data_IF_598271728161
#
_entry.id   IF_598271728161
#
_cell.length_a   1.000
_cell.length_b   1.000
_cell.length_c   1.000
_cell.angle_alpha   90.00
_cell.angle_beta   90.00
_cell.angle_gamma   90.00
#
_symmetry.space_group_name_H-M   'P 1'
#
loop_
_entity.id
_entity.type
_entity.pdbx_description
1 polymer ?
#
# COMPACT_ATOMS: atom_id res chain seq x y z
N UNK A 1 -1.14 -6.41 -10.03
CA UNK A 1 -1.06 -5.22 -10.75
C UNK A 1 0.76 -5.51 -11.02
N UNK A 2 1.13 -6.24 -12.59
CA UNK A 2 2.22 -6.69 -12.77
C UNK A 2 3.67 -5.73 -13.02
N UNK A 3 2.87 -4.86 -13.52
CA UNK A 3 3.35 -3.32 -13.68
C UNK A 3 3.93 -2.65 -12.67
N UNK A 4 3.80 -2.85 -10.99
CA UNK A 4 4.22 -2.68 -10.18
C UNK A 4 5.36 -3.50 -9.65
N UNK A 5 6.85 -2.92 -8.92
CA UNK A 5 7.69 -2.69 -8.54
C UNK A 5 7.64 -3.30 -7.02
N UNK A 6 8.17 -4.45 -6.51
CA UNK A 6 7.82 -4.50 -5.00
C UNK A 6 8.82 -4.80 -4.04
N UNK A 7 9.41 -3.80 -2.71
CA UNK A 7 10.33 -4.15 -2.36
C UNK A 7 9.36 -4.32 -0.83
N UNK A 8 10.54 -5.51 -0.16
CA UNK A 8 10.86 -6.20 1.25
C UNK A 8 11.42 -5.57 2.69
N UNK A 9 12.01 -4.19 2.41
CA UNK A 9 13.15 -4.17 3.07
C UNK A 9 12.08 -3.28 4.47
N UNK A 10 11.49 -2.46 4.56
CA UNK A 10 10.45 -2.00 5.84
C UNK A 10 9.09 -2.17 5.50
N UNK A 11 8.51 -3.49 5.53
CA UNK A 11 7.44 -3.60 5.17
C UNK A 11 7.27 -3.72 3.71
N UNK A 12 5.93 -4.01 3.09
CA UNK A 12 5.95 -3.85 1.46
C UNK A 12 5.74 -2.87 1.01
N UNK A 13 6.16 -2.39 0.29
CA UNK A 13 6.44 -1.24 -0.72
C UNK A 13 6.07 -1.47 -2.11
N UNK A 14 5.25 -0.94 -2.82
CA UNK A 14 4.68 -1.57 -4.13
C UNK A 14 4.50 0.18 -4.77
N UNK A 15 5.09 0.49 -6.32
CA UNK A 15 5.44 1.33 -6.29
C UNK A 15 5.33 1.66 -7.66
N UNK A 16 4.91 2.11 -8.73
CA UNK A 16 4.68 2.39 -10.29
C UNK A 16 5.22 3.51 -10.93
N UNK A 17 5.70 3.67 -12.16
CA UNK A 17 6.71 4.53 -12.37
C UNK A 17 6.01 5.75 -12.76
N UNK A 18 4.48 6.19 -12.84
CA UNK A 18 3.92 6.72 -12.27
C UNK A 18 3.19 7.95 -10.83
N UNK A 19 4.49 7.54 -10.35
CA UNK A 19 5.03 8.07 -9.11
C UNK A 19 3.65 7.68 -8.01
N UNK A 20 2.74 6.74 -8.10
CA UNK A 20 2.19 6.12 -7.12
C UNK A 20 2.63 5.30 -6.45
N UNK A 21 2.70 5.04 -5.18
CA UNK A 21 3.12 4.07 -4.22
C UNK A 21 2.56 3.74 -3.08
N UNK A 22 2.66 2.14 -2.65
CA UNK A 22 1.96 2.06 -1.49
C UNK A 22 2.94 1.68 -0.28
N UNK A 23 2.70 1.84 0.80
CA UNK A 23 3.87 1.07 1.78
C UNK A 23 2.97 0.40 3.37
N UNK A 24 2.79 -0.78 3.46
CA UNK A 24 1.97 -1.58 4.36
C UNK A 24 3.45 -2.06 5.32
N UNK A 25 3.62 -1.62 6.67
CA UNK A 25 4.28 -2.13 7.59
C UNK A 25 3.47 -2.54 8.92
N UNK A 26 4.49 -3.33 9.93
CA UNK A 26 3.83 -3.20 11.03
C UNK A 26 4.29 -1.44 11.80
N UNK A 27 3.10 -1.15 12.59
CA UNK A 27 4.08 -0.19 13.66
C UNK A 27 5.10 -1.00 14.56
N UNK A 28 6.54 0.44 14.86
CA UNK A 28 7.69 -0.34 15.44
C UNK A 28 7.15 0.19 17.15
N UNK A 29 5.95 1.06 17.30
CA UNK A 29 5.87 1.89 18.70
C UNK A 29 4.21 1.32 19.27
N UNK A 30 3.22 0.90 18.24
CA UNK A 30 2.01 0.42 18.50
C UNK A 30 1.68 -0.70 17.84
N UNK A 31 0.43 -1.42 18.54
CA UNK A 31 0.17 -2.36 17.71
C UNK A 31 -0.68 -2.68 16.70
N UNK A 32 -0.52 -1.84 15.53
CA UNK A 32 -1.39 -1.86 14.36
C UNK A 32 -0.30 -1.21 12.69
N UNK A 33 -0.89 -1.63 12.16
CA UNK A 33 -0.36 -2.08 10.88
C UNK A 33 -0.90 -0.79 9.98
N UNK A 34 0.64 -0.18 9.75
CA UNK A 34 0.06 1.21 9.00
C UNK A 34 0.49 1.24 7.35
N UNK A 35 -0.65 1.68 6.71
CA UNK A 35 -1.06 1.69 5.37
C UNK A 35 -0.50 3.35 4.90
N UNK A 36 0.45 3.71 3.93
CA UNK A 36 0.39 4.45 3.53
C UNK A 36 0.34 4.62 1.80
N UNK A 37 -0.36 5.51 1.49
CA UNK A 37 -0.14 5.80 -0.19
C UNK A 37 -0.37 7.23 -0.33
N UNK A 38 0.25 7.29 -1.80
CA UNK A 38 0.52 8.54 -2.70
C UNK A 38 0.17 8.44 -3.72
N UNK A 39 -0.11 9.11 -4.76
CA UNK A 39 -0.33 9.45 -5.99
C UNK A 39 -0.52 10.55 -6.54
N UNK A 40 -0.61 11.23 -7.79
CA UNK A 40 -0.77 12.15 -8.45
C UNK A 40 -2.43 12.26 -8.48
N UNK A 41 -2.97 10.71 -8.55
CA UNK A 41 -4.29 10.81 -9.23
C UNK A 41 -5.25 10.47 -7.75
N UNK A 42 -5.92 11.55 -7.86
CA UNK A 42 -7.26 10.95 -6.63
C UNK A 42 -7.67 10.12 -6.73
N UNK A 43 -8.42 9.70 -7.77
CA UNK A 43 -8.87 8.35 -8.00
C UNK A 43 -8.59 6.75 -7.78
N UNK A 44 -7.30 7.09 -8.16
CA UNK A 44 -6.52 6.13 -7.89
C UNK A 44 -6.30 5.98 -6.43
N UNK A 45 -5.62 6.93 -5.63
CA UNK A 45 -5.64 6.76 -4.62
C UNK A 45 -6.78 5.95 -3.71
N UNK A 46 -8.11 6.37 -4.35
CA UNK A 46 -9.43 5.85 -3.50
C UNK A 46 -9.84 4.43 -3.83
N UNK A 47 -9.43 3.72 -5.08
CA UNK A 47 -9.18 3.05 -5.71
C UNK A 47 -8.37 1.54 -4.53
N UNK A 48 -6.80 2.05 -4.70
CA UNK A 48 -5.91 1.55 -4.19
C UNK A 48 -6.48 1.19 -2.37
N UNK A 49 -7.00 2.41 -1.79
CA UNK A 49 -7.60 2.55 -0.18
C UNK A 49 -8.05 1.05 -0.48
N UNK A 50 -9.71 1.21 -1.05
CA UNK A 50 -10.26 0.13 -1.08
C UNK A 50 -10.11 -1.87 -1.34
N UNK A 51 -9.18 -1.33 -2.41
CA UNK A 51 -8.70 -3.00 -2.87
C UNK A 51 -7.69 -3.60 -1.61
N UNK A 52 -6.54 -2.70 -1.07
CA UNK A 52 -5.95 -3.17 -0.13
C UNK A 52 -6.64 -3.28 1.24
N UNK A 53 -7.23 -2.53 1.80
CA UNK A 53 -8.37 -2.45 3.03
C UNK A 53 -8.77 -3.19 3.09
N UNK A 54 -9.52 -3.97 2.07
CA UNK A 54 -10.30 -5.24 1.95
C UNK A 54 -9.74 -6.54 2.05
N UNK A 55 -8.68 -6.36 1.37
CA UNK A 55 -7.39 -7.68 1.42
C UNK A 55 -7.21 -8.04 2.62
N UNK A 56 -6.40 -7.01 3.45
CA UNK A 56 -6.49 -6.69 4.76
C UNK A 56 -6.92 -7.52 5.41
N UNK A 57 -8.20 -7.05 5.68
CA UNK A 57 -9.46 -6.95 6.69
C UNK A 57 -9.96 -8.64 6.52
N UNK A 58 -10.54 -9.08 5.24
CA UNK A 58 -10.63 -10.27 4.88
C UNK A 58 -10.01 -11.36 5.13
N UNK A 59 -8.44 -11.17 5.06
CA UNK A 59 -7.84 -12.18 5.85
C UNK A 59 -7.96 -13.63 5.25
N UNK A 60 -7.61 -14.36 4.58
CA UNK A 60 -6.89 -15.07 3.51
C UNK A 60 -6.08 -15.86 4.24
#
# INVERSE_FOLDING_TARGET
YPDANISYIDGIRISWDDFTWILIRPSGTEPLIRITIESMFKDKVKNLISSITEFIIKGD
#
